data_IF_407636421240
#
_entry.id   IF_407636421240
#
_cell.length_a   1.000
_cell.length_b   1.000
_cell.length_c   1.000
_cell.angle_alpha   90.00
_cell.angle_beta   90.00
_cell.angle_gamma   90.00
#
_symmetry.space_group_name_H-M   'P 1'
#
loop_
_entity.id
_entity.type
_entity.pdbx_description
1 polymer ?
#
# COMPACT_ATOMS: atom_id res chain seq x y z
N UNK A 1 -3.14 6.92 24.39
CA UNK A 1 -3.30 5.61 23.45
C UNK A 1 -5.07 5.42 22.85
N UNK A 2 -5.97 5.14 23.42
CA UNK A 2 -7.11 4.76 23.34
C UNK A 2 -8.15 6.45 22.93
N UNK A 3 -8.07 7.80 23.44
CA UNK A 3 -8.40 8.85 22.75
C UNK A 3 -7.81 9.08 21.77
N UNK A 4 -6.44 9.07 21.47
CA UNK A 4 -5.81 9.21 19.80
C UNK A 4 -6.43 8.55 18.88
N UNK A 5 -7.05 6.87 18.90
CA UNK A 5 -7.37 5.94 18.15
C UNK A 5 -8.37 6.52 17.54
N UNK A 6 -9.54 7.34 18.36
CA UNK A 6 -10.83 8.07 17.74
C UNK A 6 -10.61 9.23 16.56
N UNK A 7 -9.73 9.45 16.60
CA UNK A 7 -9.22 10.79 15.31
C UNK A 7 -8.65 9.93 14.46
N UNK A 8 -8.07 8.45 13.74
CA UNK A 8 -8.13 7.56 13.03
C UNK A 8 -9.09 7.14 12.13
N UNK A 9 -8.84 7.43 11.16
CA UNK A 9 -10.28 7.07 10.26
C UNK A 9 -9.97 5.76 9.87
N UNK A 10 -10.79 4.95 10.19
CA UNK A 10 -10.71 3.80 9.96
C UNK A 10 -11.89 2.95 8.85
N UNK A 11 -11.37 1.90 7.98
CA UNK A 11 -12.26 1.44 7.14
C UNK A 11 -12.14 -0.40 7.28
N UNK A 12 -13.67 -0.90 8.32
CA UNK A 12 -14.80 -0.60 8.54
C UNK A 12 -14.69 0.49 9.84
N UNK A 13 -15.32 1.08 9.70
CA UNK A 13 -15.46 2.13 11.52
C UNK A 13 -15.17 1.23 12.74
N UNK A 14 -16.06 -0.04 12.19
CA UNK A 14 -16.64 -0.76 13.23
C UNK A 14 -15.30 -1.92 13.70
N UNK A 15 -14.44 -2.13 13.14
CA UNK A 15 -13.09 -2.29 13.45
C UNK A 15 -12.47 -1.48 14.36
N UNK A 16 -12.11 0.02 13.98
CA UNK A 16 -11.67 0.87 14.80
C UNK A 16 -11.94 1.12 15.81
N UNK A 17 -13.31 1.57 16.32
CA UNK A 17 -14.46 1.91 17.30
C UNK A 17 -14.23 0.54 17.82
N UNK A 18 -14.93 -0.75 17.46
CA UNK A 18 -15.04 -1.74 17.83
C UNK A 18 -13.96 -2.46 18.94
N UNK A 19 -13.37 -3.46 17.84
CA UNK A 19 -12.34 -3.89 17.64
C UNK A 19 -11.04 -3.53 18.43
N UNK A 20 -10.63 -2.90 17.92
CA UNK A 20 -9.04 -2.39 18.53
C UNK A 20 -9.53 -0.90 19.57
N UNK A 21 -10.19 -0.86 19.06
CA UNK A 21 -10.86 0.31 20.32
C UNK A 21 -10.84 -0.51 21.85
N UNK A 22 -11.91 -1.29 21.91
CA UNK A 22 -12.40 -1.54 23.11
C UNK A 22 -11.03 -2.32 23.74
N UNK A 23 -10.34 -2.78 23.05
CA UNK A 23 -9.02 -3.52 23.09
C UNK A 23 -7.68 -2.56 23.73
N UNK A 24 -7.56 -1.49 23.08
CA UNK A 24 -6.95 -0.37 23.81
C UNK A 24 -7.50 0.14 24.92
N UNK A 25 -8.83 0.27 25.10
CA UNK A 25 -8.78 0.38 26.71
C UNK A 25 -8.68 -0.56 27.85
N UNK A 26 -8.49 -1.98 27.78
CA UNK A 26 -8.49 -2.45 28.29
C UNK A 26 -6.97 -3.27 28.31
N UNK A 27 -6.06 -2.81 27.60
CA UNK A 27 -4.86 -3.65 26.87
C UNK A 27 -3.56 -3.15 28.53
N UNK A 28 -3.60 -4.47 28.62
CA UNK A 28 -2.35 -4.59 29.94
C UNK A 28 -1.16 -4.14 29.57
N UNK A 29 -0.29 -4.20 30.21
CA UNK A 29 1.59 -3.80 30.15
C UNK A 29 2.03 -4.91 29.70
N UNK A 30 2.19 -3.97 27.97
CA UNK A 30 3.36 -4.92 27.13
C UNK A 30 4.62 -5.69 27.85
N UNK A 31 4.69 -7.21 27.86
CA UNK A 31 5.92 -7.59 28.38
C UNK A 31 6.54 -8.03 27.02
N UNK A 32 7.74 -7.14 26.98
CA UNK A 32 8.66 -6.82 25.90
C UNK A 32 10.00 -7.64 25.59
N UNK A 33 9.92 -8.44 26.82
CA UNK A 33 11.60 -9.21 26.97
C UNK A 33 11.04 -10.87 26.33
N UNK A 34 11.94 -11.41 25.28
CA UNK A 34 11.54 -12.57 25.20
C UNK A 34 13.18 -13.41 24.89
N UNK A 35 12.93 -14.37 26.20
CA UNK A 35 14.59 -15.51 26.11
C UNK A 35 14.48 -16.38 24.91
N UNK A 36 15.50 -15.88 23.35
CA UNK A 36 15.54 -15.61 22.36
C UNK A 36 16.82 -15.77 21.94
N UNK A 37 17.02 -16.72 21.00
CA UNK A 37 18.78 -16.38 20.09
C UNK A 37 18.44 -15.73 19.29
N UNK A 38 17.77 -15.26 18.35
CA UNK A 38 17.44 -14.39 17.06
C UNK A 38 16.43 -13.15 17.37
N UNK A 39 16.58 -11.90 16.63
CA UNK A 39 15.87 -10.67 17.55
C UNK A 39 17.03 -9.67 17.73
N UNK A 40 16.83 -8.13 18.16
CA UNK A 40 17.12 -7.44 18.57
C UNK A 40 17.44 -7.17 20.44
N UNK A 41 19.03 -7.45 20.88
CA UNK A 41 19.23 -7.71 22.01
C UNK A 41 18.52 -6.35 22.95
N UNK A 42 18.13 -6.39 24.33
CA UNK A 42 17.66 -5.57 25.09
C UNK A 42 19.13 -4.66 25.16
N UNK A 43 19.34 -3.33 25.19
CA UNK A 43 20.22 -2.57 25.20
C UNK A 43 20.31 -2.34 26.73
N UNK A 44 20.30 -3.39 27.81
CA UNK A 44 20.40 -2.87 29.17
C UNK A 44 21.48 -3.57 29.76
N UNK A 45 22.40 -2.86 30.24
CA UNK A 45 23.59 -3.80 31.23
C UNK A 45 23.24 -3.72 32.48
N UNK A 46 23.45 -5.13 33.74
CA UNK A 46 23.05 -4.91 34.60
C UNK A 46 24.59 -5.42 35.74
N UNK A 47 24.43 -5.38 36.70
CA UNK A 47 25.45 -5.82 37.76
C UNK A 47 24.96 -6.98 38.20
N UNK A 48 25.78 -8.03 38.77
CA UNK A 48 24.75 -9.10 38.85
C UNK A 48 24.12 -9.44 40.60
N UNK A 49 24.08 -8.16 41.12
CA UNK A 49 23.04 -8.33 42.07
C UNK A 49 21.92 -7.10 41.92
N UNK A 50 22.29 -6.69 40.57
CA UNK A 50 21.02 -6.45 39.90
C UNK A 50 20.61 -4.66 40.66
N UNK A 51 21.75 -3.83 41.29
CA UNK A 51 21.12 -2.81 42.27
C UNK A 51 21.64 -1.50 41.15
N UNK A 52 22.71 -1.53 40.22
CA UNK A 52 22.80 -0.65 39.26
C UNK A 52 22.84 -1.08 37.64
N UNK A 53 22.00 -0.07 36.66
CA UNK A 53 21.81 -0.82 35.66
C UNK A 53 22.15 0.78 34.62
N UNK A 54 22.52 0.07 33.62
CA UNK A 54 22.81 1.04 32.24
C UNK A 54 22.10 0.71 31.17
N UNK A 55 21.52 1.65 30.34
CA UNK A 55 20.40 1.90 29.26
C UNK A 55 21.30 1.92 28.58
N UNK A 56 21.20 1.45 26.91
CA UNK A 56 22.86 2.11 25.92
C UNK A 56 21.67 2.78 25.00
N UNK A 57 21.50 4.12 24.43
CA UNK A 57 20.67 4.76 23.64
C UNK A 57 21.33 4.78 22.34
N UNK A 58 22.80 4.30 21.61
CA UNK A 58 23.32 4.26 20.96
C UNK A 58 24.93 3.40 21.01
N UNK A 59 25.55 3.49 19.80
CA UNK A 59 26.82 3.01 19.37
C UNK A 59 27.67 3.76 19.74
N UNK A 60 27.35 5.05 19.64
CA UNK A 60 28.54 5.66 20.19
C UNK A 60 28.71 5.79 21.68
N UNK A 61 27.00 5.97 22.76
CA UNK A 61 27.42 5.48 24.05
C UNK A 61 27.91 4.24 24.33
N UNK A 62 28.03 3.15 23.63
CA UNK A 62 28.33 1.93 23.76
C UNK A 62 29.95 2.08 23.89
N UNK A 63 30.05 2.50 22.94
CA UNK A 63 31.77 3.07 22.84
C UNK A 63 32.50 3.48 23.96
N UNK A 64 31.86 4.76 24.27
CA UNK A 64 32.07 5.50 25.60
C UNK A 64 32.14 4.58 26.79
N UNK A 65 31.39 3.82 27.10
CA UNK A 65 30.89 3.03 28.34
C UNK A 65 32.15 1.79 28.15
N UNK A 66 32.55 1.21 26.69
CA UNK A 66 33.62 0.27 26.57
C UNK A 66 34.80 0.70 26.85
N UNK A 67 35.29 1.98 26.51
CA UNK A 67 36.21 2.39 27.08
C UNK A 67 36.39 2.58 28.45
N UNK A 68 35.03 3.12 29.58
CA UNK A 68 35.39 3.08 30.49
C UNK A 68 35.59 1.75 31.48
N UNK A 69 35.33 0.71 30.77
CA UNK A 69 35.39 -0.78 31.30
C UNK A 69 36.75 -1.08 30.64
N UNK A 70 37.38 -0.67 29.58
CA UNK A 70 39.13 -1.04 29.50
C UNK A 70 39.73 -0.55 30.14
N UNK A 71 39.72 1.12 30.73
CA UNK A 71 40.67 1.69 31.64
C UNK A 71 40.62 1.20 32.86
N UNK A 72 39.34 0.21 33.07
CA UNK A 72 39.13 0.26 34.72
C UNK A 72 39.55 -1.45 34.97
N UNK A 73 39.81 -2.18 33.29
CA UNK A 73 40.16 -3.10 33.73
C UNK A 73 39.36 -4.30 33.49
N UNK A 74 38.32 -4.14 33.59
CA UNK A 74 37.42 -5.07 33.61
C UNK A 74 36.83 -5.53 32.28
N UNK A 75 36.75 -5.18 30.64
CA UNK A 75 37.53 -5.77 29.37
C UNK A 75 38.56 -5.23 28.94
N UNK A 76 39.03 -6.13 28.31
CA UNK A 76 40.41 -6.24 27.72
C UNK A 76 41.07 -5.46 26.44
N UNK A 77 39.90 -5.18 25.52
CA UNK A 77 39.83 -4.27 24.78
C UNK A 77 38.54 -4.03 24.22
N UNK A 78 38.13 -2.95 22.92
CA UNK A 78 37.10 -2.46 22.36
C UNK A 78 36.89 -3.40 21.02
N UNK A 79 35.98 -4.15 21.37
CA UNK A 79 35.73 -5.22 20.46
C UNK A 79 35.20 -4.60 18.86
N UNK A 80 34.78 -2.87 18.91
CA UNK A 80 33.95 -2.41 18.18
C UNK A 80 35.52 -0.51 17.35
N UNK A 81 36.21 -1.46 17.92
CA UNK A 81 37.59 -0.35 17.75
C UNK A 81 37.64 0.41 16.14
N UNK A 82 37.32 -0.55 15.33
CA UNK A 82 37.32 -0.35 13.81
C UNK A 82 35.85 0.86 13.41
N UNK A 83 34.98 0.66 14.37
CA UNK A 83 33.76 1.30 14.19
C UNK A 83 34.11 3.22 14.28
N UNK A 84 33.91 4.22 13.44
CA UNK A 84 33.90 5.55 13.75
C UNK A 84 32.89 6.22 14.04
N UNK A 85 32.70 6.80 15.36
CA UNK A 85 31.87 7.79 15.71
C UNK A 85 31.46 8.90 15.22
N UNK A 86 29.71 8.65 14.47
CA UNK A 86 29.72 9.84 13.70
C UNK A 86 29.79 9.77 12.20
N UNK A 87 30.10 8.45 11.95
CA UNK A 87 30.42 8.11 10.70
C UNK A 87 29.09 7.17 10.31
N UNK A 88 28.26 7.78 9.57
CA UNK A 88 26.74 6.99 9.13
C UNK A 88 26.70 6.37 7.56
N UNK A 89 27.89 6.06 7.29
CA UNK A 89 27.99 4.87 5.63
C UNK A 89 28.02 3.55 6.27
N UNK A 90 27.44 2.93 5.10
CA UNK A 90 27.23 1.92 5.24
C UNK A 90 28.24 0.93 5.29
N UNK A 91 29.82 1.22 4.85
CA UNK A 91 30.78 0.41 5.46
C UNK A 91 31.29 0.52 6.63
N UNK A 92 31.11 1.52 7.35
CA UNK A 92 30.69 1.88 9.34
C UNK A 92 30.78 0.87 9.48
N UNK A 93 29.17 1.08 9.13
CA UNK A 93 27.91 -0.06 10.05
C UNK A 93 28.68 -1.56 9.69
N UNK A 94 29.06 -1.97 8.57
CA UNK A 94 29.56 -3.14 8.41
C UNK A 94 30.78 -3.62 9.43
N UNK A 95 31.38 -2.90 9.98
CA UNK A 95 32.48 -2.81 11.30
C UNK A 95 31.54 -3.45 12.30
N UNK A 96 30.45 -3.66 12.87
CA UNK A 96 30.27 -3.64 13.64
C UNK A 96 28.71 -4.83 13.62
N UNK A 97 28.41 -5.68 14.91
CA UNK A 97 27.66 -6.75 14.83
C UNK A 97 26.97 -6.01 16.18
N UNK A 98 25.81 -6.02 16.23
CA UNK A 98 24.87 -6.01 17.53
C UNK A 98 24.18 -6.84 17.66
N UNK A 99 24.03 -8.37 16.97
CA UNK A 99 23.38 -9.25 17.80
C UNK A 99 23.62 -9.74 18.78
N UNK A 100 22.87 -10.46 19.34
CA UNK A 100 23.26 -11.39 20.44
C UNK A 100 24.59 -12.27 20.94
N UNK A 101 24.84 -12.54 19.92
CA UNK A 101 26.55 -13.55 19.85
C UNK A 101 27.36 -12.46 20.11
N UNK A 102 27.26 -11.18 19.68
CA UNK A 102 28.45 -10.16 19.91
C UNK A 102 28.37 -9.60 20.84
N UNK A 103 27.28 -8.90 21.12
CA UNK A 103 27.20 -7.84 22.47
C UNK A 103 26.89 -8.46 23.96
N UNK A 104 26.92 -9.93 23.61
CA UNK A 104 26.72 -10.44 25.08
C UNK A 104 28.59 -10.65 25.70
N UNK A 105 29.19 -10.51 24.88
CA UNK A 105 30.60 -10.43 25.09
C UNK A 105 30.69 -8.85 25.72
N UNK A 106 30.41 -8.03 25.41
CA UNK A 106 30.45 -6.92 26.09
C UNK A 106 30.05 -6.77 27.64
N UNK A 107 31.43 -6.32 28.99
CA UNK A 107 30.96 -6.11 29.94
C UNK A 107 31.38 -4.71 30.24
N UNK A 108 30.60 -3.83 30.92
CA UNK A 108 30.55 -2.71 31.11
C UNK A 108 30.83 -2.50 32.46
N UNK A 109 31.54 -1.31 32.85
CA UNK A 109 32.23 -0.80 34.86
C UNK A 109 30.74 -0.37 35.03
N UNK A 110 30.17 -0.70 36.19
CA UNK A 110 29.22 0.35 37.16
C UNK A 110 30.21 1.59 37.46
N UNK A 111 29.26 2.92 37.59
CA UNK A 111 29.52 3.72 38.81
C UNK A 111 30.25 3.14 39.83
N UNK A 112 29.93 2.08 40.68
CA UNK A 112 31.15 1.53 42.13
C UNK A 112 31.84 0.92 41.12
N UNK A 113 32.64 0.08 39.90
CA UNK A 113 33.70 -0.26 39.50
C UNK A 113 32.98 -1.49 39.14
N UNK A 114 31.70 -2.15 39.81
CA UNK A 114 31.68 -3.37 39.12
C UNK A 114 31.07 -3.82 37.87
N UNK A 115 31.40 -5.09 37.28
CA UNK A 115 30.90 -5.59 35.91
C UNK A 115 29.64 -5.50 35.83
N UNK A 116 29.49 -5.12 34.98
CA UNK A 116 27.87 -5.15 34.40
C UNK A 116 27.93 -6.04 32.97
N UNK A 117 26.86 -6.95 33.17
CA UNK A 117 26.55 -7.96 31.79
C UNK A 117 24.85 -7.18 31.26
N UNK A 118 25.22 -7.90 29.93
CA UNK A 118 24.20 -7.58 29.49
C UNK A 118 22.74 -8.06 29.70
N UNK A 119 21.66 -8.00 29.67
CA UNK A 119 20.46 -8.42 29.96
C UNK A 119 19.92 -9.47 28.82
N UNK A 120 20.13 -10.75 29.21
CA UNK A 120 19.98 -11.94 27.86
C UNK A 120 18.71 -12.00 27.56
N UNK A 121 18.23 -11.21 27.82
CA UNK A 121 16.71 -11.13 26.52
C UNK A 121 17.11 -10.54 25.56
N UNK A 122 16.00 -10.84 24.46
CA UNK A 122 15.90 -9.94 23.38
C UNK A 122 14.60 -9.28 23.15
N UNK A 123 14.17 -8.23 22.22
CA UNK A 123 13.08 -7.28 22.18
C UNK A 123 11.67 -8.48 21.29
N UNK A 124 10.59 -8.63 21.87
CA UNK A 124 9.55 -8.96 20.73
C UNK A 124 9.42 -8.52 19.56
N UNK A 125 9.67 -9.00 18.43
CA UNK A 125 9.63 -8.82 16.94
C UNK A 125 8.37 -8.11 16.82
N UNK A 126 6.86 -7.56 17.75
CA UNK A 126 6.57 -6.36 17.44
C UNK A 126 6.67 -5.44 17.72
N UNK A 127 7.80 -4.79 18.16
CA UNK A 127 8.43 -3.29 18.68
C UNK A 127 9.63 -3.33 17.50
N UNK A 128 10.24 -4.29 16.83
CA UNK A 128 10.86 -3.80 15.53
C UNK A 128 9.67 -3.63 14.79
N UNK A 129 8.50 -4.22 14.33
CA UNK A 129 7.73 -3.82 13.52
C UNK A 129 7.19 -2.59 13.95
N UNK A 130 6.51 -2.56 14.75
CA UNK A 130 5.87 -1.13 15.24
C UNK A 130 6.98 -0.07 15.49
N UNK A 131 8.47 0.12 15.62
CA UNK A 131 9.25 0.83 15.73
C UNK A 131 9.66 1.17 13.83
N UNK A 132 9.36 0.53 13.04
CA UNK A 132 9.64 0.84 11.28
C UNK A 132 9.66 2.25 11.18
N UNK A 133 7.97 3.42 11.78
CA UNK A 133 8.16 4.34 10.88
C UNK A 133 9.28 5.19 10.95
N UNK A 134 10.10 5.24 11.74
CA UNK A 134 11.22 5.83 12.30
C UNK A 134 12.70 5.43 12.08
N UNK A 135 12.78 4.11 13.09
CA UNK A 135 13.89 3.16 12.74
C UNK A 135 14.24 3.22 11.28
N UNK A 136 13.61 2.96 9.58
CA UNK A 136 13.53 2.68 9.03
C UNK A 136 14.41 4.42 8.14
N UNK A 137 14.25 5.38 8.88
CA UNK A 137 14.91 6.76 9.00
C UNK A 137 16.46 6.87 9.55
N UNK A 138 16.67 5.57 10.21
CA UNK A 138 17.56 6.22 11.66
C UNK A 138 17.58 7.25 12.50
N UNK A 139 16.06 7.37 12.50
CA UNK A 139 15.78 8.59 13.61
C UNK A 139 16.12 8.16 15.10
N UNK A 140 17.05 8.99 16.02
CA UNK A 140 17.04 10.66 15.48
C UNK A 140 18.42 10.76 14.85
N UNK A 141 19.11 9.75 14.36
CA UNK A 141 20.80 10.09 14.12
C UNK A 141 20.66 10.84 12.44
N UNK A 142 19.57 10.21 11.59
CA UNK A 142 19.59 10.97 10.44
C UNK A 142 18.21 10.81 10.26
N UNK A 143 17.99 12.34 9.39
CA UNK A 143 16.69 12.42 8.59
C UNK A 143 15.48 12.75 9.38
N UNK A 144 16.21 13.18 10.44
CA UNK A 144 15.27 13.75 11.79
C UNK A 144 14.09 14.99 10.76
N UNK A 145 14.41 15.35 10.07
CA UNK A 145 13.53 16.48 9.54
C UNK A 145 12.38 15.75 8.76
N UNK A 146 12.20 14.29 8.53
CA UNK A 146 11.16 13.80 8.05
C UNK A 146 10.36 12.99 8.89
N UNK A 147 10.56 13.27 10.28
CA UNK A 147 9.57 12.56 11.46
C UNK A 147 9.79 14.01 12.07
N UNK A 148 10.16 15.01 12.45
CA UNK A 148 10.19 16.07 12.98
C UNK A 148 9.32 17.15 12.77
N UNK A 149 9.18 17.28 11.40
CA UNK A 149 8.46 17.87 10.32
C UNK A 149 7.36 17.15 9.63
N UNK A 150 7.00 16.08 10.17
CA UNK A 150 5.51 15.43 9.72
C UNK A 150 5.79 15.14 8.08
N UNK A 151 7.01 14.93 7.15
CA UNK A 151 6.80 14.63 6.20
C UNK A 151 6.56 12.40 6.07
N UNK A 152 7.41 11.96 6.88
CA UNK A 152 6.84 10.97 7.10
C UNK A 152 6.20 10.23 8.08
N UNK A 153 5.88 10.69 9.25
CA UNK A 153 5.33 10.57 10.32
C UNK A 153 4.77 11.76 10.34
N UNK A 154 3.26 11.29 10.90
CA UNK A 154 2.12 9.89 11.17
C UNK A 154 1.95 9.67 9.51
N UNK A 155 1.69 8.35 9.10
CA UNK A 155 1.78 7.74 7.65
C UNK A 155 0.37 8.39 7.33
N UNK A 156 0.15 8.85 6.22
CA UNK A 156 -1.61 9.13 5.45
C UNK A 156 -2.23 7.52 5.26
N UNK A 157 -1.54 6.91 4.91
CA UNK A 157 -2.60 5.63 5.06
C UNK A 157 -1.77 4.48 4.70
N UNK A 158 -2.18 3.43 5.53
CA UNK A 158 -1.92 1.60 5.27
C UNK A 158 -3.03 1.09 5.49
N UNK A 159 -2.54 -0.77 4.98
CA UNK A 159 -3.68 -1.66 5.00
C UNK A 159 -2.99 -2.92 4.68
N UNK A 160 -3.77 -3.89 6.17
CA UNK A 160 -3.57 -5.27 6.53
C UNK A 160 -4.48 -5.95 6.75
N UNK A 161 -4.14 -7.01 7.29
CA UNK A 161 -5.47 -8.12 7.71
C UNK A 161 -5.88 -7.95 9.15
N UNK A 162 -7.25 -7.90 9.39
CA UNK A 162 -8.02 -7.95 10.34
C UNK A 162 -7.41 -8.43 11.53
N UNK A 163 -6.32 -9.44 11.44
CA UNK A 163 -5.79 -9.97 12.87
C UNK A 163 -4.64 -8.67 12.98
N UNK A 164 -4.04 -7.76 12.38
CA UNK A 164 -3.23 -6.96 12.66
C UNK A 164 -3.93 -5.96 13.82
N UNK A 165 -4.68 -5.79 14.22
CA UNK A 165 -5.70 -5.36 15.63
C UNK A 165 -4.96 -5.76 16.21
N UNK A 166 -3.69 -6.80 16.46
CA UNK A 166 -3.69 -7.53 18.05
C UNK A 166 -2.10 -7.19 17.53
N UNK A 167 -1.38 -7.17 16.34
CA UNK A 167 -0.10 -6.87 16.14
C UNK A 167 0.45 -5.96 15.61
N UNK A 168 0.45 -5.35 14.17
CA UNK A 168 1.40 -4.08 13.94
C UNK A 168 0.81 -3.06 13.92
N UNK A 169 -1.01 -3.13 13.53
CA UNK A 169 -1.55 -2.08 14.03
C UNK A 169 -1.62 -1.55 15.16
N UNK A 170 -1.22 -2.59 16.18
CA UNK A 170 -1.13 -1.59 18.15
C UNK A 170 0.13 -1.83 18.03
N UNK A 171 1.04 -2.33 17.53
CA UNK A 171 2.47 -1.52 18.12
C UNK A 171 2.39 -0.47 17.36
N UNK A 172 2.33 -0.05 16.50
CA UNK A 172 3.08 1.21 15.49
C UNK A 172 2.32 2.26 16.42
N UNK A 173 0.89 1.93 16.88
CA UNK A 173 -0.01 3.10 17.41
C UNK A 173 0.31 3.00 18.91
N UNK A 174 0.58 1.91 20.01
CA UNK A 174 1.15 2.02 20.90
C UNK A 174 2.51 3.08 21.00
N UNK A 175 2.85 2.43 20.48
CA UNK A 175 4.69 3.35 20.17
C UNK A 175 4.69 4.87 20.03
N UNK A 176 3.91 5.01 18.63
CA UNK A 176 3.85 6.27 18.39
C UNK A 176 3.65 6.85 19.52
N UNK A 177 2.10 6.68 20.33
CA UNK A 177 1.39 7.52 21.77
C UNK A 177 2.88 7.50 22.84
N UNK A 178 3.32 6.59 22.83
CA UNK A 178 4.42 6.86 24.08
C UNK A 178 5.48 7.74 23.80
N UNK A 179 6.17 7.51 22.66
CA UNK A 179 7.18 8.45 22.07
C UNK A 179 6.71 9.49 21.54
N UNK A 180 5.73 9.72 20.80
CA UNK A 180 5.13 11.21 20.13
C UNK A 180 4.12 11.71 20.55
N UNK A 181 3.70 11.60 21.25
CA UNK A 181 1.89 11.30 21.59
C UNK A 181 1.50 12.19 20.49
N UNK A 182 1.44 10.66 19.46
CA UNK A 182 0.54 10.91 17.81
C UNK A 182 0.36 9.93 17.59
N UNK A 183 -0.79 9.80 16.83
CA UNK A 183 -1.36 8.59 15.93
C UNK A 183 0.01 8.12 15.28
N UNK A 184 -0.09 6.71 14.78
CA UNK A 184 0.98 6.49 14.29
C UNK A 184 0.52 6.58 12.30
N UNK A 185 -0.78 6.84 12.04
CA UNK A 185 -1.39 6.40 11.18
C UNK A 185 -3.17 7.55 10.85
N UNK A 186 -2.94 8.43 10.01
CA UNK A 186 -4.11 8.78 9.80
C UNK A 186 -5.82 8.12 9.13
N UNK A 187 -5.28 6.96 8.05
CA UNK A 187 -6.18 5.89 7.38
C UNK A 187 -5.87 4.57 7.73
N UNK A 188 -6.84 3.39 8.17
CA UNK A 188 -6.33 2.10 7.91
C UNK A 188 -7.42 1.75 6.95
N UNK A 189 -7.13 1.03 6.33
CA UNK A 189 -8.03 -0.22 5.40
C UNK A 189 -7.83 -1.40 6.43
N UNK A 190 -8.67 -1.72 7.33
CA UNK A 190 -8.41 -3.04 7.96
C UNK A 190 -8.90 -4.41 7.39
N UNK A 191 -8.11 -5.13 6.01
CA UNK A 191 -9.01 -6.06 4.97
C UNK A 191 -9.24 -7.28 5.73
N UNK A 192 -10.44 -8.04 5.11
CA UNK A 192 -11.19 -9.25 5.67
C UNK A 192 -10.20 -10.71 5.42
N UNK A 193 -10.42 -11.72 5.52
CA UNK A 193 -9.96 -12.99 5.12
C UNK A 193 -10.15 -13.30 3.37
N UNK A 194 -9.10 -13.59 2.70
CA UNK A 194 -9.48 -14.60 1.55
C UNK A 194 -9.82 -16.03 2.03
N UNK A 195 -10.89 -16.02 1.67
CA UNK A 195 -11.37 -17.94 1.79
C UNK A 195 -11.79 -18.56 0.70
N UNK A 196 -11.01 -20.17 0.45
CA UNK A 196 -11.84 -20.44 -0.60
C UNK A 196 -13.37 -20.56 -1.27
N UNK A 197 -13.45 -20.83 -1.84
CA UNK A 197 -15.08 -20.32 -3.02
C UNK A 197 -16.29 -20.96 -1.82
N UNK A 198 -15.94 -22.07 -0.86
CA UNK A 198 -16.95 -22.69 0.49
C UNK A 198 -16.90 -21.44 1.48
N UNK A 199 -16.02 -20.66 1.12
CA UNK A 199 -15.93 -20.04 2.75
C UNK A 199 -14.97 -20.30 4.07
N UNK A 200 -14.13 -21.27 3.51
CA UNK A 200 -13.48 -21.97 4.13
C UNK A 200 -11.77 -21.33 4.17
N UNK A 201 -10.96 -21.59 5.82
CA UNK A 201 -9.89 -20.88 5.81
C UNK A 201 -9.12 -21.64 4.52
N UNK A 202 -8.37 -20.80 3.82
CA UNK A 202 -7.36 -21.73 3.28
C UNK A 202 -6.18 -22.49 3.75
N UNK A 203 -5.57 -23.65 3.56
CA UNK A 203 -4.65 -23.94 4.00
C UNK A 203 -4.11 -25.26 3.29
N UNK A 204 -2.75 -25.33 3.32
CA UNK A 204 -1.93 -26.64 2.81
C UNK A 204 -2.60 -27.77 3.03
N UNK A 205 -3.03 -28.20 3.88
CA UNK A 205 -2.83 -29.30 4.45
C UNK A 205 -5.02 -29.82 4.48
N UNK A 206 -5.44 -28.87 4.07
CA UNK A 206 -6.88 -29.15 3.12
C UNK A 206 -6.62 -29.23 1.70
N UNK A 207 -5.71 -28.82 1.32
CA UNK A 207 -5.41 -29.13 -0.57
C UNK A 207 -6.05 -27.97 -1.35
N UNK A 208 -6.87 -26.75 -0.29
CA UNK A 208 -8.38 -25.53 -0.79
C UNK A 208 -7.34 -24.38 -1.14
N UNK A 209 -6.10 -24.23 -1.11
CA UNK A 209 -5.18 -23.51 -1.23
C UNK A 209 -5.61 -22.45 -2.70
N UNK A 210 -5.76 -21.59 -3.26
CA UNK A 210 -5.24 -21.36 -4.46
C UNK A 210 -3.85 -20.34 -5.08
N UNK A 211 -3.13 -20.89 -5.65
CA UNK A 211 -1.65 -20.39 -5.95
C UNK A 211 -2.13 -19.58 -6.08
N UNK A 212 -1.50 -17.89 -6.02
CA UNK A 212 -1.17 -16.67 -6.51
C UNK A 212 -0.43 -16.76 -8.05
N UNK A 213 0.37 -17.33 -8.42
CA UNK A 213 1.55 -17.69 -9.48
C UNK A 213 0.51 -18.11 -10.51
N UNK A 214 -0.06 -19.18 -9.86
CA UNK A 214 -0.82 -20.32 -11.31
C UNK A 214 -1.80 -19.25 -11.77
N UNK A 215 -2.58 -18.14 -10.08
CA UNK A 215 -3.88 -17.37 -11.02
C UNK A 215 -3.40 -16.28 -11.58
N UNK A 216 -2.12 -15.85 -11.42
CA UNK A 216 -1.39 -14.79 -12.25
C UNK A 216 -1.13 -15.28 -13.43
N UNK A 217 -0.63 -16.56 -13.71
CA UNK A 217 0.35 -17.19 -15.63
C UNK A 217 -1.41 -17.32 -16.02
N UNK A 218 -2.47 -17.51 -15.32
CA UNK A 218 -3.92 -18.01 -16.43
C UNK A 218 -4.71 -16.86 -16.39
N UNK A 219 -4.98 -15.78 -16.27
CA UNK A 219 -5.89 -15.00 -16.02
C UNK A 219 -4.81 -13.31 -15.82
N UNK A 220 -3.97 -13.33 -15.85
CA UNK A 220 -2.88 -11.72 -15.73
C UNK A 220 -2.93 -11.05 -14.07
N UNK A 221 -2.40 -10.19 -13.86
CA UNK A 221 -2.67 -9.56 -12.42
C UNK A 221 -4.10 -9.01 -12.68
N UNK A 222 -4.16 -8.00 -14.14
CA UNK A 222 -5.57 -7.32 -13.42
C UNK A 222 -6.70 -7.56 -13.30
N UNK A 223 -7.10 -8.47 -14.14
CA UNK A 223 -8.54 -9.77 -14.12
C UNK A 223 -8.30 -9.93 -12.57
N UNK A 224 -7.54 -10.49 -12.12
CA UNK A 224 -7.10 -10.86 -10.65
C UNK A 224 -7.26 -9.63 -9.56
N UNK A 225 -6.74 -8.31 -9.96
CA UNK A 225 -7.06 -7.72 -8.95
C UNK A 225 -8.57 -6.51 -8.63
N UNK A 226 -8.86 -6.82 -10.35
CA UNK A 226 -10.02 -6.13 -10.31
C UNK A 226 -11.17 -6.89 -9.89
N UNK A 227 -10.98 -8.39 -10.12
CA UNK A 227 -11.49 -9.21 -9.15
C UNK A 227 -12.11 -9.52 -7.63
N UNK A 228 -10.87 -9.11 -6.72
CA UNK A 228 -10.36 -8.80 -6.05
C UNK A 228 -11.15 -7.82 -5.32
N UNK A 229 -11.19 -6.49 -5.85
CA UNK A 229 -11.91 -5.51 -5.40
C UNK A 229 -13.13 -5.43 -5.77
N UNK A 230 -13.44 -5.71 -6.76
CA UNK A 230 -14.78 -5.38 -6.96
C UNK A 230 -15.89 -6.40 -6.58
N UNK A 231 -15.20 -7.73 -6.16
CA UNK A 231 -16.31 -8.82 -5.37
C UNK A 231 -16.87 -8.70 -4.46
N UNK A 232 -15.86 -8.11 -3.31
CA UNK A 232 -15.87 -7.71 -2.15
C UNK A 232 -15.34 -6.65 -1.78
N UNK A 233 -15.93 -5.76 -0.40
CA UNK A 233 -15.17 -4.68 -0.04
C UNK A 233 -14.23 -5.13 0.96
N UNK A 234 -12.71 -4.79 0.57
CA UNK A 234 -11.44 -4.68 1.23
C UNK A 234 -11.55 -5.31 2.98
N UNK A 235 -12.83 -4.90 3.37
CA UNK A 235 -12.90 -5.52 4.87
C UNK A 235 -13.57 -5.96 5.09
N UNK A 236 -14.74 -6.91 3.60
CA UNK A 236 -15.31 -8.20 3.76
C UNK A 236 -14.35 -9.82 3.42
N UNK A 237 -15.22 -10.18 4.44
CA UNK A 237 -14.49 -11.62 3.90
C UNK A 237 -14.48 -11.78 2.11
N UNK A 238 -13.29 -12.02 1.01
CA UNK A 238 -13.37 -12.58 0.45
C UNK A 238 -13.39 -13.92 -0.28
N UNK A 239 -14.49 -14.54 -0.72
CA UNK A 239 -14.64 -16.32 -0.98
C UNK A 239 -14.02 -16.05 -2.55
N UNK A 240 -13.13 -16.60 -2.77
CA UNK A 240 -12.26 -16.80 -3.90
C UNK A 240 -12.45 -17.89 -4.47
N UNK A 241 -13.03 -17.50 -5.90
CA UNK A 241 -13.13 -18.32 -7.03
C UNK A 241 -12.49 -17.75 -8.49
N UNK A 242 -11.91 -18.47 -8.66
CA UNK A 242 -11.40 -18.20 -10.38
C UNK A 242 -12.14 -18.43 -11.45
N UNK A 243 -13.80 -18.69 -11.36
CA UNK A 243 -14.69 -18.44 -12.26
C UNK A 243 -14.94 -17.22 -12.46
N UNK A 244 -15.00 -16.60 -10.96
CA UNK A 244 -15.33 -15.05 -10.87
C UNK A 244 -14.04 -14.33 -11.32
N UNK A 245 -12.85 -14.34 -11.62
CA UNK A 245 -11.83 -13.73 -12.47
C UNK A 245 -12.47 -13.82 -13.76
N UNK A 246 -12.73 -15.43 -14.49
CA UNK A 246 -13.18 -15.57 -16.12
C UNK A 246 -14.06 -14.56 -16.44
N UNK A 247 -14.93 -14.39 -15.30
CA UNK A 247 -16.16 -13.62 -15.61
C UNK A 247 -16.22 -12.22 -15.90
N UNK A 248 -15.07 -11.86 -15.13
CA UNK A 248 -14.52 -10.46 -14.80
C UNK A 248 -13.61 -9.80 -16.52
N UNK A 249 -12.88 -10.94 -16.80
CA UNK A 249 -12.15 -11.11 -17.82
C UNK A 249 -12.48 -11.10 -19.39
N UNK A 250 -14.32 -10.99 -19.17
CA UNK A 250 -15.37 -11.33 -19.87
C UNK A 250 -15.86 -10.25 -20.51
N UNK A 251 -16.39 -10.11 -19.24
CA UNK A 251 -17.66 -8.78 -19.06
C UNK A 251 -17.34 -7.37 -18.98
N UNK A 252 -16.32 -7.08 -18.15
CA UNK A 252 -15.75 -6.05 -18.18
C UNK A 252 -14.52 -5.82 -19.38
N UNK A 253 -13.07 -6.55 -19.33
CA UNK A 253 -12.58 -6.30 -20.21
C UNK A 253 -12.22 -6.41 -21.52
N UNK A 254 -13.54 -7.48 -21.67
CA UNK A 254 -13.68 -8.19 -23.22
C UNK A 254 -14.30 -7.01 -23.99
N UNK A 255 -15.59 -6.50 -23.14
CA UNK A 255 -16.37 -5.63 -23.48
C UNK A 255 -15.51 -3.96 -23.84
N UNK A 256 -14.56 -3.71 -22.82
CA UNK A 256 -13.69 -2.20 -23.13
C UNK A 256 -12.67 -2.97 -24.46
N UNK A 257 -12.69 -3.72 -24.30
CA UNK A 257 -11.49 -4.52 -25.73
C UNK A 257 -12.34 -4.82 -26.88
N UNK A 258 -13.30 -5.27 -27.32
CA UNK A 258 -14.42 -5.12 -28.16
C UNK A 258 -14.96 -3.91 -28.07
N UNK A 259 -15.03 -2.75 -27.36
CA UNK A 259 -15.11 -1.24 -27.79
C UNK A 259 -13.74 -0.34 -28.55
N UNK A 260 -13.20 -1.11 -27.81
CA UNK A 260 -11.81 -0.52 -28.78
C UNK A 260 -11.55 -1.03 -29.81
N UNK A 261 -11.68 -2.32 -30.31
CA UNK A 261 -11.47 -2.93 -31.24
C UNK A 261 -12.26 -2.42 -32.22
N UNK A 262 -13.72 -1.98 -32.10
CA UNK A 262 -14.46 -1.15 -32.63
C UNK A 262 -14.18 0.17 -33.37
N UNK A 263 -13.60 1.15 -32.08
CA UNK A 263 -13.71 2.04 -32.56
C UNK A 263 -12.34 1.96 -33.57
N UNK A 264 -10.94 1.54 -33.08
CA UNK A 264 -9.68 1.20 -34.55
C UNK A 264 -10.17 0.69 -35.24
N UNK A 265 -11.07 -0.55 -35.68
CA UNK A 265 -11.56 -0.49 -37.37
C UNK A 265 -11.93 0.46 -38.11
N UNK A 266 -13.04 1.38 -37.31
CA UNK A 266 -13.62 2.21 -38.34
C UNK A 266 -12.68 3.27 -38.43
N UNK A 267 -11.69 4.17 -36.91
CA UNK A 267 -11.43 5.24 -37.06
C UNK A 267 -9.66 4.58 -38.35
N UNK A 268 -9.40 3.69 -38.28
CA UNK A 268 -8.46 3.56 -39.36
C UNK A 268 -8.81 3.18 -40.92
N UNK A 269 -10.18 3.04 -41.25
CA UNK A 269 -10.77 3.11 -42.57
C UNK A 269 -11.00 4.00 -43.20
N UNK A 270 -11.76 5.26 -41.91
CA UNK A 270 -11.56 6.73 -42.35
C UNK A 270 -10.58 7.45 -41.81
N UNK A 271 -9.18 6.77 -41.54
CA UNK A 271 -8.13 7.51 -41.44
C UNK A 271 -7.75 8.84 -40.32
N UNK A 272 -9.11 8.83 -39.37
CA UNK A 272 -8.79 9.59 -38.11
C UNK A 272 -7.96 9.32 -37.05
N UNK A 273 -6.97 10.29 -37.06
CA UNK A 273 -6.33 10.71 -36.10
C UNK A 273 -6.11 11.82 -35.14
N UNK A 274 -7.26 12.12 -35.13
CA UNK A 274 -7.78 13.68 -34.13
C UNK A 274 -7.10 14.64 -34.77
N UNK A 275 -6.30 14.83 -35.87
CA UNK A 275 -6.27 16.16 -36.03
C UNK A 275 -7.33 17.38 -36.16
N UNK A 276 -8.43 16.89 -36.13
CA UNK A 276 -9.42 17.92 -36.49
C UNK A 276 -9.57 18.45 -35.03
N UNK A 277 -10.01 19.97 -34.98
CA UNK A 277 -10.74 20.61 -33.96
C UNK A 277 -11.87 19.73 -33.09
N UNK A 278 -11.65 19.81 -31.42
CA UNK A 278 -12.87 19.52 -30.91
C UNK A 278 -14.37 20.31 -31.09
N UNK A 279 -15.21 19.12 -31.12
CA UNK A 279 -16.49 19.71 -31.66
C UNK A 279 -17.00 19.91 -30.12
N UNK A 280 -17.14 21.29 -30.56
CA UNK A 280 -18.11 22.32 -28.89
C UNK A 280 -19.77 21.49 -28.62
N UNK A 281 -19.46 21.03 -27.22
CA UNK A 281 -20.52 20.19 -26.52
C UNK A 281 -22.12 20.89 -27.05
N UNK A 282 -22.33 21.93 -27.78
CA UNK A 282 -23.67 22.50 -28.08
C UNK A 282 -23.50 22.18 -29.40
N UNK A 283 -22.61 21.60 -30.44
CA UNK A 283 -22.59 21.31 -31.97
C UNK A 283 -22.65 19.65 -31.93
N UNK A 284 -22.90 18.84 -30.87
CA UNK A 284 -22.35 17.58 -30.52
C UNK A 284 -24.50 17.37 -30.79
N UNK A 285 -24.52 16.21 -31.22
CA UNK A 285 -25.66 15.26 -31.03
C UNK A 285 -26.28 15.02 -29.75
N UNK A 286 -27.29 14.73 -29.21
CA UNK A 286 -27.93 14.90 -27.76
C UNK A 286 -27.36 13.25 -26.98
N UNK A 287 -27.07 12.82 -28.76
CA UNK A 287 -27.08 10.94 -27.54
C UNK A 287 -25.05 11.47 -27.23
N UNK A 288 -24.03 11.69 -27.90
CA UNK A 288 -22.79 12.66 -28.00
C UNK A 288 -23.00 13.03 -26.14
N UNK A 289 -23.79 14.49 -26.34
CA UNK A 289 -23.78 15.12 -25.11
C UNK A 289 -24.06 14.19 -23.83
N UNK A 290 -25.33 13.42 -24.02
CA UNK A 290 -26.01 12.46 -23.17
C UNK A 290 -24.54 11.92 -22.37
N UNK A 291 -23.97 11.00 -23.66
CA UNK A 291 -22.69 10.41 -22.75
C UNK A 291 -21.38 10.65 -22.09
N UNK A 292 -21.16 11.60 -22.91
CA UNK A 292 -20.05 12.72 -21.88
C UNK A 292 -20.56 13.18 -20.58
N UNK A 293 -22.17 13.36 -20.25
CA UNK A 293 -22.83 13.87 -19.13
C UNK A 293 -22.53 12.66 -17.94
N UNK A 294 -22.84 11.60 -18.56
CA UNK A 294 -22.88 10.44 -17.98
C UNK A 294 -21.12 9.83 -17.41
N UNK A 295 -20.23 10.21 -18.69
CA UNK A 295 -18.84 10.22 -17.91
C UNK A 295 -18.27 11.12 -17.32
N UNK A 296 -19.03 12.37 -16.92
CA UNK A 296 -19.17 13.16 -16.07
C UNK A 296 -19.10 12.86 -14.62
N UNK A 297 -20.35 12.25 -14.71
CA UNK A 297 -21.27 11.23 -13.54
C UNK A 297 -20.32 10.58 -12.87
N UNK A 298 -19.60 10.40 -14.02
CA UNK A 298 -18.98 8.58 -13.21
C UNK A 298 -17.06 9.31 -12.99
N UNK A 299 -16.63 9.99 -13.33
CA UNK A 299 -15.71 10.91 -13.04
C UNK A 299 -15.77 11.33 -11.69
N UNK A 300 -16.74 12.13 -10.95
CA UNK A 300 -17.44 12.65 -9.94
C UNK A 300 -17.17 11.18 -8.80
N UNK A 301 -18.27 10.40 -9.09
CA UNK A 301 -18.33 8.99 -8.69
C UNK A 301 -17.37 8.41 -7.85
N UNK A 302 -16.17 8.41 -8.67
CA UNK A 302 -15.41 7.16 -8.84
C UNK A 302 -13.95 8.24 -7.82
N UNK A 303 -14.08 9.47 -7.96
CA UNK A 303 -13.02 10.34 -7.43
C UNK A 303 -13.09 10.79 -6.01
N UNK A 304 -14.90 10.64 -5.57
CA UNK A 304 -15.72 10.81 -4.08
C UNK A 304 -15.13 9.15 -3.94
N UNK A 305 -15.82 8.44 -4.14
CA UNK A 305 -15.07 6.65 -3.53
C UNK A 305 -13.80 6.65 -3.97
N UNK A 306 -12.73 6.66 -4.54
CA UNK A 306 -11.25 6.79 -3.94
C UNK A 306 -10.97 7.91 -3.06
N UNK A 307 -11.18 8.58 -2.73
CA UNK A 307 -11.06 9.61 -1.59
C UNK A 307 -11.87 9.09 -0.07
N UNK A 308 -13.12 8.22 -0.35
CA UNK A 308 -13.48 7.68 0.94
C UNK A 308 -12.77 6.28 1.19
N UNK A 309 -11.93 6.01 -0.10
CA UNK A 309 -11.24 4.69 0.23
C UNK A 309 -12.36 3.30 0.36
N UNK A 310 -13.00 3.69 -0.55
CA UNK A 310 -14.13 2.78 -1.58
C UNK A 310 -13.77 2.16 -2.68
N UNK A 311 -13.02 1.38 -2.75
CA UNK A 311 -12.30 0.74 -3.85
C UNK A 311 -13.37 -0.12 -4.92
N UNK A 312 -13.95 -0.96 -4.39
CA UNK A 312 -15.32 -1.81 -4.83
C UNK A 312 -16.30 -0.64 -5.35
N UNK A 313 -16.43 -0.16 -4.76
CA UNK A 313 -17.56 0.86 -5.76
C UNK A 313 -17.22 1.60 -6.78
N UNK A 314 -15.85 2.43 -7.09
CA UNK A 314 -15.24 2.68 -7.90
C UNK A 314 -15.25 1.51 -8.73
N UNK A 315 -14.46 0.69 -8.66
CA UNK A 315 -14.52 -0.41 -9.71
C UNK A 315 -16.21 -0.57 -10.56
N UNK A 316 -16.95 -1.24 -9.57
CA UNK A 316 -18.64 -1.68 -10.37
C UNK A 316 -18.98 -0.16 -10.96
N UNK A 317 -18.69 0.91 -10.09
CA UNK A 317 -19.26 1.99 -11.13
C UNK A 317 -18.65 2.07 -12.61
N UNK A 318 -17.27 2.24 -12.34
CA UNK A 318 -16.24 2.04 -14.05
C UNK A 318 -16.78 0.90 -14.50
N UNK A 319 -17.07 -0.04 -14.30
CA UNK A 319 -17.50 -1.32 -14.96
C UNK A 319 -18.92 -1.60 -15.46
N UNK A 320 -20.05 -1.06 -14.67
CA UNK A 320 -21.26 -0.33 -15.26
C UNK A 320 -21.68 0.62 -16.44
N UNK A 321 -20.49 1.54 -16.61
CA UNK A 321 -20.81 2.39 -17.70
C UNK A 321 -19.70 1.65 -18.69
N UNK A 322 -18.97 1.54 -18.50
CA UNK A 322 -18.25 0.57 -19.67
C UNK A 322 -19.04 -0.53 -20.14
N UNK A 323 -19.99 -1.11 -19.69
CA UNK A 323 -21.25 -2.19 -20.16
C UNK A 323 -22.35 -1.53 -20.38
N UNK A 324 -22.91 -1.21 -19.72
CA UNK A 324 -24.33 -0.60 -20.15
C UNK A 324 -24.35 0.82 -20.16
N UNK A 325 -23.94 2.32 -20.49
CA UNK A 325 -23.95 3.03 -20.93
C UNK A 325 -23.17 3.15 -22.14
N UNK A 326 -21.53 2.75 -22.11
CA UNK A 326 -20.75 2.99 -23.38
C UNK A 326 -20.77 1.82 -24.64
N UNK A 327 -20.88 0.71 -24.13
CA UNK A 327 -21.10 -0.28 -25.34
C UNK A 327 -22.49 -0.88 -25.30
N UNK A 328 -23.70 -1.25 -24.58
CA UNK A 328 -25.05 -1.56 -24.53
C UNK A 328 -25.68 0.26 -24.91
N UNK A 329 -25.58 0.97 -24.86
CA UNK A 329 -26.05 1.76 -25.28
C UNK A 329 -25.84 3.00 -26.54
N UNK A 330 -24.33 3.33 -25.91
CA UNK A 330 -23.72 4.65 -26.95
C UNK A 330 -23.60 4.55 -27.93
N UNK A 331 -22.54 2.74 -27.92
CA UNK A 331 -21.57 2.64 -29.58
C UNK A 331 -23.02 1.77 -30.22
N UNK A 332 -23.58 1.09 -29.41
CA UNK A 332 -25.10 -0.02 -29.78
C UNK A 332 -25.29 1.15 -31.14
N UNK A 333 -26.93 2.06 -30.60
CA UNK A 333 -27.46 3.24 -31.06
C UNK A 333 -26.65 4.22 -32.12
N UNK A 334 -25.19 4.31 -31.58
CA UNK A 334 -24.44 4.99 -32.54
C UNK A 334 -23.71 4.24 -33.82
N UNK A 335 -23.74 3.25 -33.63
CA UNK A 335 -23.13 2.71 -34.82
C UNK A 335 -23.38 2.74 -35.90
N UNK A 336 -24.37 3.14 -36.62
CA UNK A 336 -24.23 3.81 -38.09
C UNK A 336 -23.72 4.87 -38.32
N UNK A 337 -23.32 5.85 -37.31
CA UNK A 337 -22.33 6.88 -37.78
C UNK A 337 -21.34 6.43 -37.91
N UNK A 338 -20.69 5.01 -37.06
CA UNK A 338 -19.19 4.92 -37.63
C UNK A 338 -18.91 4.44 -39.15
N UNK A 339 -19.64 3.60 -39.23
CA UNK A 339 -20.01 3.16 -40.91
C UNK A 339 -20.87 3.71 -41.95
N UNK A 340 -21.43 4.57 -41.56
CA UNK A 340 -22.24 5.10 -42.83
C UNK A 340 -22.03 6.00 -43.09
N UNK A 341 -21.90 6.57 -44.35
CA UNK A 341 -21.78 7.99 -44.86
C UNK A 341 -20.31 9.05 -44.76
N UNK A 342 -20.42 9.73 -45.48
CA UNK A 342 -18.80 10.06 -45.65
C UNK A 342 -18.07 10.83 -44.37
N UNK A 343 -17.11 10.79 -44.25
CA UNK A 343 -15.93 11.44 -43.18
C UNK A 343 -16.25 12.95 -43.03
N UNK A 344 -17.59 13.51 -41.95
CA UNK A 344 -17.83 14.68 -41.78
C UNK A 344 -18.19 14.40 -40.15
N UNK A 345 -18.58 15.67 -40.33
CA UNK A 345 -18.81 16.39 -38.62
C UNK A 345 -19.78 15.60 -37.41
N UNK A 346 -20.58 14.72 -37.96
CA UNK A 346 -21.09 13.96 -37.48
C UNK A 346 -20.75 13.13 -36.76
N UNK A 347 -19.69 11.98 -37.78
CA UNK A 347 -19.07 11.08 -37.67
C UNK A 347 -17.60 11.33 -36.73
N UNK A 348 -16.98 12.84 -37.05
CA UNK A 348 -16.16 13.02 -36.24
C UNK A 348 -16.44 13.34 -35.05
N UNK A 349 -17.84 14.01 -34.54
CA UNK A 349 -18.45 13.59 -33.45
C UNK A 349 -17.99 12.47 -32.38
N UNK A 350 -18.35 11.50 -33.25
CA UNK A 350 -19.04 9.85 -32.95
C UNK A 350 -17.48 9.77 -32.20
N UNK A 351 -16.21 9.87 -33.30
CA UNK A 351 -15.15 9.01 -32.62
C UNK A 351 -14.59 9.97 -31.85
N UNK A 352 -14.61 11.39 -31.54
CA UNK A 352 -13.87 12.10 -30.66
C UNK A 352 -14.82 11.76 -29.16
N UNK A 353 -15.85 11.46 -29.20
CA UNK A 353 -16.66 11.27 -27.98
C UNK A 353 -16.28 9.84 -27.34
N UNK A 354 -16.50 9.34 -28.48
CA UNK A 354 -15.86 7.57 -27.93
C UNK A 354 -14.80 7.46 -27.74
N UNK A 355 -13.43 8.04 -28.22
CA UNK A 355 -12.08 8.62 -27.61
C UNK A 355 -11.96 8.96 -26.20
N UNK A 356 -12.28 9.61 -26.03
CA UNK A 356 -12.84 10.50 -24.99
C UNK A 356 -13.24 9.61 -23.81
N UNK A 357 -14.62 8.91 -23.87
CA UNK A 357 -14.55 7.73 -22.77
C UNK A 357 -13.72 6.53 -22.71
N UNK A 358 -13.00 6.04 -23.73
CA UNK A 358 -12.38 5.30 -23.71
C UNK A 358 -10.94 5.91 -22.85
N UNK A 359 -10.35 6.75 -23.01
CA UNK A 359 -8.97 7.59 -22.30
C UNK A 359 -9.72 8.04 -20.86
N UNK A 360 -10.74 8.27 -20.16
CA UNK A 360 -11.12 8.58 -19.27
C UNK A 360 -11.16 6.92 -18.48
N UNK A 361 -11.99 6.27 -19.20
CA UNK A 361 -12.09 4.97 -18.54
C UNK A 361 -10.82 4.14 -18.05
N UNK A 362 -9.71 4.34 -18.79
CA UNK A 362 -8.55 4.10 -18.66
C UNK A 362 -7.80 4.70 -17.57
N UNK A 363 -7.77 5.90 -17.64
CA UNK A 363 -7.09 7.21 -16.17
C UNK A 363 -7.94 6.41 -15.27
N UNK A 364 -9.22 6.45 -14.81
CA UNK A 364 -9.64 6.19 -13.62
C UNK A 364 -10.06 4.86 -13.37
N UNK A 365 -9.83 3.43 -14.25
CA UNK A 365 -9.19 2.19 -13.89
C UNK A 365 -8.25 1.64 -14.07
N UNK A 366 -6.89 2.58 -13.71
CA UNK A 366 -5.72 2.53 -13.67
C UNK A 366 -5.33 2.04 -12.08
N UNK A 367 -5.40 3.02 -11.14
CA UNK A 367 -5.24 2.39 -10.16
C UNK A 367 -5.40 0.88 -9.57
N UNK A 368 -7.06 0.48 -10.27
CA UNK A 368 -7.13 -1.44 -10.43
C UNK A 368 -5.81 -2.13 -11.07
N UNK A 369 -6.63 -1.73 -11.87
CA UNK A 369 -5.93 -2.79 -13.20
C UNK A 369 -4.98 -2.19 -14.31
N UNK A 370 -3.75 -1.73 -13.72
CA UNK A 370 -2.53 -0.61 -14.49
C UNK A 370 -2.05 -1.20 -15.88
N UNK A 371 -2.03 -2.45 -16.27
CA UNK A 371 -1.59 -2.59 -17.18
C UNK A 371 -2.23 -2.97 -18.50
N UNK A 372 -3.71 -3.25 -18.20
CA UNK A 372 -4.96 -3.21 -19.62
C UNK A 372 -4.93 -1.78 -19.62
N UNK A 373 -4.75 -0.68 -18.30
CA UNK A 373 -5.36 0.74 -18.84
C UNK A 373 -4.11 1.57 -19.37
N UNK A 374 -3.42 1.19 -19.03
CA UNK A 374 -1.87 1.95 -19.51
C UNK A 374 -1.57 1.65 -20.52
N UNK A 375 -2.03 0.44 -21.17
CA UNK A 375 -2.30 -0.26 -23.06
C UNK A 375 -3.02 0.61 -23.63
N UNK A 376 -4.51 0.36 -23.57
CA UNK A 376 -5.22 0.81 -23.55
C UNK A 376 -5.21 2.47 -23.94
N UNK A 377 -4.83 3.37 -23.29
CA UNK A 377 -4.34 4.59 -22.93
C UNK A 377 -3.67 4.93 -24.27
N UNK A 378 -2.25 4.28 -23.79
CA UNK A 378 -1.33 4.09 -24.58
C UNK A 378 -1.24 4.13 -26.73
N UNK A 379 -2.28 2.81 -27.12
CA UNK A 379 -3.01 2.70 -28.04
C UNK A 379 -3.84 3.60 -28.58
N UNK A 380 -4.49 4.40 -27.68
CA UNK A 380 -5.30 5.25 -28.04
C UNK A 380 -4.74 6.73 -28.45
N UNK A 381 -3.53 6.89 -27.38
CA UNK A 381 -2.45 8.52 -27.61
C UNK A 381 -1.45 8.26 -28.75
N UNK A 382 -0.95 7.37 -28.96
CA UNK A 382 0.15 6.97 -29.88
C UNK A 382 -0.59 7.43 -31.61
N UNK A 383 -1.47 7.42 -31.71
CA UNK A 383 -2.16 7.65 -33.33
C UNK A 383 -2.64 9.31 -33.03
N UNK A 384 -3.23 9.70 -32.22
CA UNK A 384 -3.52 11.37 -31.85
C UNK A 384 -2.38 12.09 -31.91
N UNK A 385 -1.78 11.41 -30.77
CA UNK A 385 -0.26 12.89 -29.89
C UNK A 385 -0.75 13.97 -29.29
N UNK A 386 -2.11 13.74 -28.55
CA UNK A 386 -2.82 14.56 -28.32
C UNK A 386 -1.74 15.05 -26.07
N UNK A 387 -1.62 13.52 -26.36
CA UNK A 387 -1.01 13.38 -24.58
C UNK A 387 0.00 12.23 -24.57
N UNK A 388 1.19 12.63 -25.55
CA UNK A 388 2.52 12.30 -25.40
C UNK A 388 3.04 12.05 -23.67
N UNK A 389 2.56 11.14 -23.12
CA UNK A 389 3.06 10.82 -21.64
C UNK A 389 4.76 10.62 -22.29
N UNK A 390 5.76 11.03 -21.84
CA UNK A 390 7.15 10.82 -21.42
C UNK A 390 6.72 9.62 -20.00
N UNK A 391 6.67 8.78 -20.48
CA UNK A 391 7.04 7.79 -19.37
C UNK A 391 8.46 7.69 -18.84
N UNK A 392 7.88 8.18 -17.16
CA UNK A 392 9.53 7.71 -16.67
C UNK A 392 9.14 6.31 -15.94
N UNK A 393 9.57 5.53 -16.65
CA UNK A 393 9.96 4.12 -16.25
C UNK A 393 10.82 3.88 -14.96
#
# INVERSE_FOLDING_TARGET
MHELNTTINWKPKSTGEGRFGNWLANANDWNLSRSRFWGIPLPIWRTEDGKEQLCIGSVAELKEEMAKSVKAGVMSEDIFAEFEVGNMSEENYDTIDLHKNVVDKIVLVSASGQPMNRESDLIDVWFDSGSMPYAQWHYPFENKNLIDNKEAYPADFIAEGVDQTRGWFYTLHAIGTMVFDSVAYKNVVSNGLVLDKNGQKMSKRLGNAADPFETLSKYGADATRWYMISNANPWDNLKFDSEGIAEVSRKFFGTLYNTYSFFTLYTNIDGFDYSEADIPLEERPEIDRWILSELNTLIQKVDDYYAEYEPTKAARAISDFTQDYLSNWYVRLSRRRFWKGDYQTDKISAYQTLYTCMETIAKLGAPIAPFFMDRLYLDLNAVTKKKLLKVYI
#
